data_IF_322871500264
#
_entry.id   IF_322871500264
#
_cell.length_a   1.000
_cell.length_b   1.000
_cell.length_c   1.000
_cell.angle_alpha   90.00
_cell.angle_beta   90.00
_cell.angle_gamma   90.00
#
_symmetry.space_group_name_H-M   'P 1'
#
loop_
_entity.id
_entity.type
_entity.pdbx_description
1 polymer ?
#
# COMPACT_ATOMS: atom_id res chain seq x y z
N UNK A 1 3.84 -1.87 14.55
CA UNK A 1 4.15 -1.43 13.13
C UNK A 1 2.86 -2.18 12.53
N UNK A 2 2.57 -1.61 11.84
CA UNK A 2 1.33 -1.62 10.56
C UNK A 2 1.79 -2.57 9.14
N UNK A 3 1.37 -3.39 8.94
CA UNK A 3 2.07 -3.87 7.18
C UNK A 3 0.82 -3.51 6.00
N UNK A 4 1.54 -3.06 4.94
CA UNK A 4 0.72 -3.09 3.81
C UNK A 4 1.08 -3.27 2.54
N UNK A 5 0.61 -3.86 2.04
CA UNK A 5 0.87 -3.92 0.39
C UNK A 5 0.18 -3.04 -0.82
N UNK A 6 1.52 -1.95 -1.92
CA UNK A 6 1.33 -1.01 -2.21
C UNK A 6 1.37 -1.60 -3.63
N UNK A 7 0.71 -1.48 -4.25
CA UNK A 7 0.22 -1.67 -5.82
C UNK A 7 0.81 -0.65 -6.36
N UNK A 8 1.39 -0.76 -7.49
CA UNK A 8 1.81 0.21 -8.37
C UNK A 8 1.81 -0.08 -9.90
N UNK A 9 1.65 1.51 -10.28
CA UNK A 9 2.07 1.10 -12.22
C UNK A 9 2.25 2.26 -12.63
N UNK A 10 3.79 2.22 -13.38
CA UNK A 10 4.72 3.43 -14.04
C UNK A 10 3.76 4.02 -14.92
N UNK A 11 3.93 5.39 -14.75
CA UNK A 11 3.58 6.10 -16.11
C UNK A 11 4.65 5.54 -17.31
N UNK A 12 4.38 5.79 -18.49
CA UNK A 12 5.01 5.38 -19.57
C UNK A 12 6.42 6.19 -19.57
N UNK A 13 6.02 7.46 -19.43
CA UNK A 13 7.84 8.16 -19.11
C UNK A 13 8.72 7.45 -18.53
N UNK A 14 8.01 6.56 -17.23
CA UNK A 14 8.90 6.39 -16.62
C UNK A 14 9.62 5.16 -16.73
N UNK A 15 8.56 4.47 -17.54
CA UNK A 15 9.30 3.08 -18.25
C UNK A 15 10.03 3.31 -19.33
N UNK A 16 10.02 4.52 -19.63
CA UNK A 16 10.95 5.00 -21.25
C UNK A 16 12.27 5.34 -19.77
N UNK A 17 12.26 5.87 -19.41
CA UNK A 17 13.75 6.07 -18.47
C UNK A 17 14.23 4.89 -17.77
N UNK A 18 13.59 4.31 -17.10
CA UNK A 18 14.38 2.63 -16.93
C UNK A 18 14.91 2.03 -17.82
N UNK A 19 14.16 2.16 -19.16
CA UNK A 19 14.91 1.39 -19.92
C UNK A 19 16.18 1.81 -20.33
N UNK A 20 16.16 2.97 -20.95
CA UNK A 20 17.71 3.52 -21.16
C UNK A 20 18.18 3.57 -19.91
N UNK A 21 17.72 3.83 -18.99
CA UNK A 21 18.92 3.89 -17.29
C UNK A 21 18.43 3.03 -16.31
N UNK A 22 18.61 1.53 -16.70
CA UNK A 22 17.78 0.94 -15.25
C UNK A 22 19.06 1.21 -13.84
N UNK A 23 18.06 1.11 -12.97
CA UNK A 23 18.81 1.18 -11.41
C UNK A 23 18.26 0.30 -10.58
N UNK A 24 18.87 0.65 -9.49
CA UNK A 24 18.51 -0.81 -8.15
C UNK A 24 17.32 -0.16 -7.63
N UNK A 25 16.28 -0.40 -8.69
CA UNK A 25 14.67 0.06 -7.91
C UNK A 25 14.19 -0.65 -6.11
N UNK A 26 14.69 -1.84 -5.88
CA UNK A 26 14.51 -2.32 -4.39
C UNK A 26 15.24 -1.12 -3.79
N UNK A 27 16.37 -0.87 -3.89
CA UNK A 27 17.26 0.18 -2.78
C UNK A 27 16.46 1.46 -2.85
N UNK A 28 15.90 1.72 -3.68
CA UNK A 28 15.47 2.79 -3.72
C UNK A 28 13.92 2.81 -3.15
N UNK A 29 13.20 1.97 -3.39
CA UNK A 29 11.95 1.25 -2.77
C UNK A 29 12.34 1.24 -0.91
N UNK A 30 13.59 0.81 -0.41
CA UNK A 30 14.07 0.49 0.94
C UNK A 30 14.03 1.78 1.80
N UNK A 31 14.84 2.84 0.64
CA UNK A 31 15.17 4.17 1.16
C UNK A 31 14.01 4.77 1.56
N UNK A 32 13.26 4.83 0.63
CA UNK A 32 11.85 5.58 0.76
C UNK A 32 11.25 4.90 1.87
N UNK A 33 11.10 3.63 2.27
CA UNK A 33 10.51 3.16 3.23
C UNK A 33 10.67 3.35 4.62
N UNK A 34 12.31 3.12 4.76
CA UNK A 34 13.45 3.51 6.00
C UNK A 34 13.21 4.81 6.16
N UNK A 35 12.85 5.73 5.42
CA UNK A 35 12.24 6.95 5.87
C UNK A 35 11.60 7.83 6.30
N UNK A 36 10.48 7.12 6.07
CA UNK A 36 9.14 7.30 7.05
C UNK A 36 9.17 6.07 8.40
N UNK A 37 10.54 5.56 8.64
CA UNK A 37 10.58 4.87 9.84
C UNK A 37 9.78 3.60 9.72
N UNK A 38 9.85 2.71 8.92
CA UNK A 38 9.39 1.63 8.35
C UNK A 38 10.44 0.63 7.71
N UNK A 39 10.12 -0.44 7.40
CA UNK A 39 10.61 -1.38 6.74
C UNK A 39 10.33 -2.43 5.93
N UNK A 40 11.49 -2.33 4.42
CA UNK A 40 10.50 -3.12 3.12
C UNK A 40 10.69 -4.63 3.36
N UNK A 41 9.92 -5.15 3.70
CA UNK A 41 9.72 -7.00 3.44
C UNK A 41 10.03 -7.77 2.01
N UNK A 42 8.91 -7.05 1.11
CA UNK A 42 9.87 -7.26 0.01
C UNK A 42 9.08 -6.74 -1.19
N UNK A 43 9.59 -6.92 -2.33
CA UNK A 43 9.05 -6.21 -3.81
C UNK A 43 8.91 -7.36 -5.09
N UNK A 44 8.20 -6.75 -6.12
CA UNK A 44 7.96 -7.28 -6.91
C UNK A 44 7.57 -6.90 -7.97
N UNK A 45 8.05 -7.18 -9.02
CA UNK A 45 7.65 -6.49 -10.52
C UNK A 45 6.83 -7.04 -11.09
N UNK A 46 5.74 -7.32 -11.92
CA UNK A 46 5.01 -7.94 -12.29
C UNK A 46 4.54 -7.61 -14.04
N UNK A 47 3.67 -8.12 -14.66
CA UNK A 47 3.03 -8.19 -16.04
C UNK A 47 1.33 -8.17 -15.62
N UNK A 48 0.93 -7.30 -16.17
CA UNK A 48 -0.78 -7.06 -16.09
C UNK A 48 -1.46 -5.84 -15.68
N UNK A 49 -2.14 -5.76 -14.72
CA UNK A 49 -2.91 -4.69 -14.51
C UNK A 49 -2.27 -3.29 -13.96
N UNK A 50 -1.51 -3.99 -12.75
CA UNK A 50 0.21 -3.26 -12.02
C UNK A 50 1.23 -3.93 -12.42
N UNK A 51 2.42 -2.95 -12.51
CA UNK A 51 3.48 -3.29 -12.70
C UNK A 51 4.77 -3.77 -11.90
N UNK A 52 4.22 -3.63 -10.25
CA UNK A 52 4.42 -4.05 -8.86
C UNK A 52 4.05 -4.33 -7.64
N UNK A 53 4.55 -4.99 -6.52
CA UNK A 53 3.65 -5.01 -5.19
C UNK A 53 5.14 -4.77 -4.23
N UNK A 54 4.52 -3.56 -3.40
CA UNK A 54 5.42 -3.79 -2.48
C UNK A 54 5.09 -4.28 -1.08
N UNK A 55 5.97 -4.80 -0.03
CA UNK A 55 4.92 -5.83 0.89
C UNK A 55 5.91 -4.61 2.08
N UNK A 56 5.33 -3.57 2.84
CA UNK A 56 5.95 -2.90 3.66
C UNK A 56 5.33 -3.11 5.19
N UNK A 57 6.23 -2.30 6.48
CA UNK A 57 5.76 -2.39 7.15
C UNK A 57 6.38 -0.87 7.97
N UNK A 58 5.21 -0.26 8.24
CA UNK A 58 5.04 1.45 8.57
C UNK A 58 4.83 1.63 9.85
N UNK A 59 5.07 2.45 10.85
CA UNK A 59 4.55 2.59 12.05
C UNK A 59 3.14 3.04 11.79
N UNK A 60 2.61 3.68 11.28
CA UNK A 60 0.86 3.78 10.93
C UNK A 60 0.47 4.21 10.01
N UNK A 61 -0.87 4.57 9.96
CA UNK A 61 -1.87 4.89 8.03
C UNK A 61 -1.35 6.61 7.94
N UNK A 62 -0.93 7.45 9.09
CA UNK A 62 -0.58 8.15 8.47
C UNK A 62 0.70 8.38 7.43
N UNK A 63 2.12 7.97 8.21
CA UNK A 63 2.98 7.30 7.34
C UNK A 63 3.11 6.75 5.80
N UNK A 64 1.92 5.68 6.36
CA UNK A 64 1.55 4.80 4.64
C UNK A 64 0.86 5.86 3.98
N UNK A 65 0.60 6.63 4.18
CA UNK A 65 -0.51 7.52 3.11
C UNK A 65 0.61 8.57 2.87
N UNK A 66 1.37 9.04 3.50
CA UNK A 66 2.60 10.03 3.30
C UNK A 66 2.97 9.09 2.40
N UNK A 67 3.79 8.51 2.20
CA UNK A 67 4.01 7.60 1.23
C UNK A 67 3.60 7.69 0.05
N UNK A 68 2.38 6.88 0.19
CA UNK A 68 1.33 7.67 -1.38
C UNK A 68 1.70 8.63 -1.57
N UNK A 69 1.42 9.38 -1.19
CA UNK A 69 1.43 10.64 -1.05
C UNK A 69 2.64 11.90 -1.96
N UNK A 70 3.66 11.49 -1.29
CA UNK A 70 5.06 11.80 -1.54
C UNK A 70 5.30 10.98 -3.12
N UNK A 71 5.16 10.22 -3.47
CA UNK A 71 5.27 9.11 -4.76
C UNK A 71 4.63 9.65 -5.93
N UNK A 72 3.42 10.07 -5.18
CA UNK A 72 2.06 10.15 -6.69
C UNK A 72 2.06 11.31 -6.90
N UNK A 73 3.11 12.26 -6.14
CA UNK A 73 3.15 13.75 -6.67
C UNK A 73 4.51 14.13 -7.63
N UNK A 74 5.09 12.99 -7.71
CA UNK A 74 6.10 13.23 -8.59
C UNK A 74 5.68 13.07 -10.35
N UNK A 75 4.66 12.22 -10.18
CA UNK A 75 3.92 11.76 -12.05
C UNK A 75 5.18 10.59 -11.97
N UNK A 76 5.83 9.83 -11.51
CA UNK A 76 6.51 8.64 -11.88
C UNK A 76 5.35 7.48 -12.30
N UNK A 77 4.06 7.50 -11.64
CA UNK A 77 3.23 6.45 -11.17
C UNK A 77 2.15 6.59 -11.69
N UNK A 78 1.45 6.43 -12.95
CA UNK A 78 -0.04 5.91 -13.59
C UNK A 78 -0.82 5.91 -12.10
N UNK A 79 -0.76 5.07 -11.65
CA UNK A 79 -1.66 4.84 -10.40
C UNK A 79 -0.82 4.01 -9.32
N UNK A 80 -1.45 4.14 -7.87
CA UNK A 80 -1.16 3.74 -6.88
C UNK A 80 -2.00 3.02 -5.95
N UNK A 81 -1.90 2.02 -4.97
CA UNK A 81 -2.95 1.53 -4.39
C UNK A 81 -2.59 0.91 -3.27
N UNK A 82 -2.71 1.03 -1.92
CA UNK A 82 -2.26 1.09 -1.00
C UNK A 82 -3.23 0.45 -0.01
N UNK A 83 -3.38 -0.64 0.18
CA UNK A 83 -4.13 -1.83 1.28
C UNK A 83 -3.39 -2.25 2.53
N UNK A 84 -4.02 -1.81 3.76
CA UNK A 84 -3.87 -2.44 4.49
C UNK A 84 -4.06 -4.31 4.91
N UNK A 85 -3.02 -4.41 5.50
CA UNK A 85 -2.92 -6.04 5.66
C UNK A 85 -3.48 -6.36 6.95
N UNK A 86 -3.88 -7.41 7.36
CA UNK A 86 -4.57 -7.73 9.01
C UNK A 86 -3.48 -9.29 8.68
N UNK A 87 -3.22 -9.48 9.98
CA UNK A 87 -2.63 -11.21 10.23
C UNK A 87 -4.13 -11.68 10.74
N UNK A 88 -3.56 -13.25 10.94
CA UNK A 88 -4.83 -13.61 11.38
C UNK A 88 -5.17 -13.28 12.91
N UNK A 89 -4.26 -13.35 13.72
CA UNK A 89 -5.44 -12.24 14.93
C UNK A 89 -5.69 -11.34 15.17
N UNK A 90 -5.23 -9.89 13.87
CA UNK A 90 -6.18 -8.92 14.24
C UNK A 90 -7.25 -9.13 13.10
N UNK A 91 -7.37 -10.13 12.28
CA UNK A 91 -8.38 -10.67 11.90
C UNK A 91 -9.75 -10.95 12.85
N UNK A 92 -9.50 -12.19 13.92
CA UNK A 92 -9.77 -12.28 15.15
C UNK A 92 -10.38 -11.15 15.85
N UNK A 93 -9.84 -9.80 16.06
CA UNK A 93 -10.06 -8.65 16.53
C UNK A 93 -11.39 -7.93 15.48
N UNK A 94 -10.93 -7.69 14.17
CA UNK A 94 -12.17 -7.65 13.05
C UNK A 94 -13.37 -7.93 13.78
N UNK A 95 -13.52 -9.66 13.79
CA UNK A 95 -14.53 -10.09 13.98
C UNK A 95 -15.32 -9.59 14.92
N UNK A 96 -14.33 -10.30 16.20
CA UNK A 96 -15.50 -9.46 17.26
C UNK A 96 -15.72 -8.52 17.14
N UNK A 97 -15.15 -6.96 16.54
CA UNK A 97 -16.00 -5.36 16.62
C UNK A 97 -16.34 -5.72 15.70
N UNK A 98 -16.58 -6.38 15.03
CA UNK A 98 -17.79 -6.38 13.56
C UNK A 98 -18.95 -7.24 14.06
N UNK A 99 -19.16 -8.27 14.75
CA UNK A 99 -20.12 -8.79 15.92
C UNK A 99 -21.30 -7.44 16.32
N UNK A 100 -20.41 -6.97 17.07
CA UNK A 100 -20.77 -5.46 17.56
C UNK A 100 -21.59 -4.56 17.16
N UNK A 101 -20.95 -4.14 15.94
CA UNK A 101 -20.88 -3.26 15.01
C UNK A 101 -22.26 -3.52 13.86
N UNK A 102 -22.09 -5.16 13.46
CA UNK A 102 -23.75 -5.88 12.68
C UNK A 102 -24.89 -5.70 13.62
N UNK A 103 -24.53 -5.29 15.19
CA UNK A 103 -26.38 -5.28 16.06
C UNK A 103 -26.50 -3.81 16.41
N UNK A 104 -25.61 -3.01 15.99
CA UNK A 104 -26.01 -1.70 15.65
C UNK A 104 -26.43 -1.22 14.64
N UNK A 105 -26.08 -1.95 13.51
CA UNK A 105 -26.23 -1.04 12.30
C UNK A 105 -27.66 -1.64 11.73
N UNK A 106 -28.14 -0.40 11.12
CA UNK A 106 -29.71 -0.14 10.59
C UNK A 106 -29.49 -0.04 8.83
N UNK A 107 -29.88 -1.00 8.26
CA UNK A 107 -29.99 -0.86 6.67
C UNK A 107 -30.71 0.25 6.25
N UNK A 108 -30.14 0.56 5.16
CA UNK A 108 -30.95 1.37 4.76
C UNK A 108 -32.36 0.91 4.11
N UNK A 109 -33.02 1.55 4.66
CA UNK A 109 -34.24 1.61 4.14
C UNK A 109 -35.44 1.03 5.03
N UNK A 110 -34.40 0.72 6.27
CA UNK A 110 -35.37 -0.14 7.48
C UNK A 110 -35.21 1.38 9.29
N UNK A 111 -36.67 1.34 9.26
CA UNK A 111 -36.53 2.16 10.55
C UNK A 111 -36.11 1.92 11.50
N UNK A 112 -34.97 2.25 12.02
CA UNK A 112 -34.13 1.61 13.93
C UNK A 112 -35.35 1.91 14.81
#
# INVERSE_FOLDING_TARGET
>A
MAKYAVFFTYSSETWARMINKPGDRTAAVRQLTDSVGGSLESVYWMFGAHDGIAIVDVPDSIRAAAVSVAVGSTGSFKHLETHGLLTQDELGQVLSHARNAAQAYQPPGQQG
#
